data_IF_123641350581
#
_entry.id   IF_123641350581
#
_cell.length_a   1.000
_cell.length_b   1.000
_cell.length_c   1.000
_cell.angle_alpha   90.00
_cell.angle_beta   90.00
_cell.angle_gamma   90.00
#
_symmetry.space_group_name_H-M   'P 1'
#
loop_
_entity.id
_entity.type
_entity.pdbx_description
1 polymer ?
#
# COMPACT_ATOMS: atom_id res chain seq x y z
N UNK A 1 2.81 50.68 -38.56
CA UNK A 1 4.01 50.84 -37.70
C UNK A 1 4.18 50.02 -36.36
N UNK A 2 5.28 48.60 -36.51
CA UNK A 2 5.10 47.91 -36.11
C UNK A 2 6.55 47.84 -35.21
N UNK A 3 6.27 47.53 -34.14
CA UNK A 3 7.07 48.23 -32.71
C UNK A 3 7.60 46.06 -32.60
N UNK A 4 8.42 45.27 -32.59
CA UNK A 4 8.94 44.00 -32.50
C UNK A 4 9.60 44.60 -31.21
N UNK A 5 9.25 43.32 -30.08
CA UNK A 5 9.64 43.04 -29.04
C UNK A 5 10.23 42.24 -28.98
N UNK A 6 12.37 42.25 -28.28
CA UNK A 6 12.98 40.90 -28.51
C UNK A 6 12.99 40.03 -27.58
N UNK A 7 13.02 38.70 -28.12
CA UNK A 7 12.87 37.51 -26.98
C UNK A 7 14.06 36.86 -26.58
N UNK A 8 13.91 37.24 -25.34
CA UNK A 8 15.01 36.68 -24.96
C UNK A 8 15.14 35.48 -23.93
N UNK A 9 16.32 34.87 -25.02
CA UNK A 9 16.18 33.01 -24.08
C UNK A 9 17.03 32.91 -23.46
N UNK A 10 16.47 32.69 -22.47
CA UNK A 10 17.02 32.33 -21.13
C UNK A 10 17.73 30.73 -20.88
N UNK A 11 19.23 30.52 -21.41
CA UNK A 11 19.52 29.80 -21.23
C UNK A 11 20.27 28.96 -19.92
N UNK A 12 19.46 27.92 -19.55
CA UNK A 12 19.48 26.81 -18.38
C UNK A 12 20.87 25.78 -18.16
N UNK A 13 21.70 26.71 -17.64
CA UNK A 13 23.01 25.89 -17.31
C UNK A 13 22.77 25.05 -16.23
N UNK A 14 23.09 23.77 -16.64
CA UNK A 14 22.95 22.41 -15.84
C UNK A 14 24.42 22.34 -14.80
N UNK A 15 24.37 22.43 -13.76
CA UNK A 15 25.48 22.14 -13.02
C UNK A 15 25.49 20.42 -12.75
N UNK A 16 26.37 20.30 -13.47
CA UNK A 16 26.29 18.84 -12.86
C UNK A 16 27.21 18.56 -11.57
N UNK A 17 26.26 18.35 -10.09
CA UNK A 17 27.52 17.66 -9.15
C UNK A 17 27.48 16.26 -9.23
N UNK A 18 28.66 16.41 -8.99
CA UNK A 18 29.82 14.62 -9.04
C UNK A 18 29.42 14.33 -7.59
N UNK A 19 28.96 13.51 -7.09
CA UNK A 19 29.36 13.03 -5.55
C UNK A 19 30.28 11.93 -5.30
N UNK A 20 31.31 11.69 -4.27
CA UNK A 20 32.18 10.73 -4.75
C UNK A 20 31.52 9.69 -3.79
N UNK A 21 31.62 8.42 -4.24
CA UNK A 21 30.83 7.09 -3.79
C UNK A 21 32.34 6.61 -2.87
N UNK A 22 32.30 6.93 -1.95
CA UNK A 22 33.79 6.34 -1.09
C UNK A 22 33.29 4.95 -0.63
N UNK A 23 33.84 4.02 -1.05
CA UNK A 23 33.91 2.24 -0.60
C UNK A 23 34.72 2.14 0.63
N UNK A 24 34.23 1.94 1.39
CA UNK A 24 35.32 1.53 2.35
C UNK A 24 34.57 -0.35 2.50
N UNK A 25 36.02 -0.30 2.06
CA UNK A 25 36.30 -2.28 2.23
C UNK A 25 37.08 -2.10 3.66
N UNK A 26 35.94 -3.07 4.52
CA UNK A 26 36.58 -3.48 5.37
C UNK A 26 37.15 -4.88 5.34
N UNK A 27 38.45 -5.14 5.43
CA UNK A 27 39.21 -6.92 5.24
C UNK A 27 39.02 -7.09 6.77
N UNK A 28 39.02 -8.65 6.54
CA UNK A 28 39.12 -9.69 7.54
C UNK A 28 40.51 -10.42 7.33
N UNK A 29 41.62 -9.84 7.74
CA UNK A 29 43.15 -10.54 7.34
C UNK A 29 42.92 -11.40 8.87
N UNK A 30 43.19 -12.72 8.48
CA UNK A 30 43.59 -13.99 9.30
C UNK A 30 44.77 -13.87 9.15
N UNK A 31 45.61 -14.27 10.09
CA UNK A 31 47.24 -14.29 10.09
C UNK A 31 47.11 -15.87 10.51
N UNK A 32 48.11 -16.49 9.60
CA UNK A 32 48.79 -18.12 10.08
C UNK A 32 50.15 -17.68 10.16
N UNK A 33 50.96 -17.71 11.17
CA UNK A 33 52.44 -18.30 11.20
C UNK A 33 52.48 -19.17 12.00
N UNK A 34 52.75 -20.65 12.14
CA UNK A 34 53.86 -21.01 11.88
C UNK A 34 54.91 -21.67 13.41
N UNK A 35 55.18 -22.61 13.28
CA UNK A 35 56.26 -23.59 13.43
C UNK A 35 56.20 -23.96 15.34
N UNK A 36 56.49 -25.42 15.40
CA UNK A 36 57.24 -25.61 16.36
C UNK A 36 56.88 -26.82 16.64
N UNK A 37 57.71 -28.14 16.17
CA UNK A 37 58.08 -29.38 16.70
C UNK A 37 58.30 -29.85 17.84
N UNK A 38 57.42 -30.35 18.67
CA UNK A 38 58.72 -32.02 19.48
C UNK A 38 57.53 -32.67 19.74
N UNK A 39 58.35 -33.93 19.97
CA UNK A 39 57.59 -35.21 19.86
C UNK A 39 57.63 -35.99 21.65
N UNK A 40 56.76 -36.07 21.84
CA UNK A 40 56.43 -37.03 23.08
C UNK A 40 55.37 -38.24 22.73
N UNK A 41 55.76 -39.54 23.17
CA UNK A 41 54.98 -40.37 23.10
C UNK A 41 54.51 -40.79 24.71
N UNK A 42 53.02 -41.38 24.38
CA UNK A 42 52.65 -42.16 25.76
C UNK A 42 51.34 -42.23 25.90
N UNK A 43 50.53 -43.27 25.37
CA UNK A 43 50.02 -44.36 26.08
C UNK A 43 48.36 -44.23 26.79
N UNK A 44 47.54 -44.90 26.44
CA UNK A 44 45.98 -45.66 27.10
C UNK A 44 45.61 -45.03 27.80
N UNK A 45 44.43 -45.08 27.17
CA UNK A 45 42.45 -45.61 28.02
C UNK A 45 41.91 -44.20 28.70
N UNK A 46 40.70 -44.03 28.10
CA UNK A 46 39.61 -44.57 28.27
C UNK A 46 38.72 -43.90 27.58
N UNK A 47 37.62 -44.61 27.40
CA UNK A 47 36.53 -44.46 26.41
C UNK A 47 35.68 -43.75 27.54
N UNK A 48 35.01 -42.02 27.19
CA UNK A 48 34.11 -41.56 28.39
C UNK A 48 33.17 -41.67 27.13
N UNK A 49 32.12 -41.93 27.20
CA UNK A 49 30.77 -42.27 26.62
C UNK A 49 30.17 -40.73 27.18
N UNK A 50 30.34 -39.73 25.72
CA UNK A 50 29.37 -38.45 25.91
C UNK A 50 28.51 -38.61 25.49
N UNK A 51 27.31 -38.88 26.40
CA UNK A 51 25.72 -38.58 25.96
C UNK A 51 25.17 -37.54 25.91
N UNK A 52 24.78 -37.67 24.15
CA UNK A 52 24.85 -36.48 24.11
C UNK A 52 23.46 -36.40 24.17
N UNK A 53 23.36 -35.28 24.98
CA UNK A 53 22.08 -34.35 24.96
C UNK A 53 21.71 -33.88 24.10
N UNK A 54 20.40 -34.43 24.50
CA UNK A 54 19.19 -34.01 22.88
C UNK A 54 19.10 -32.18 23.20
N UNK A 55 19.56 -32.15 21.79
CA UNK A 55 18.96 -30.23 21.54
C UNK A 55 17.61 -30.04 21.86
N UNK A 56 16.96 -28.98 22.13
CA UNK A 56 15.61 -29.16 22.19
C UNK A 56 15.13 -29.00 20.99
N UNK A 57 14.48 -29.72 20.61
CA UNK A 57 13.37 -29.85 19.21
C UNK A 57 13.02 -28.29 19.30
N UNK A 58 12.74 -27.83 18.29
CA UNK A 58 12.36 -26.63 17.95
C UNK A 58 11.08 -27.04 17.73
N UNK A 59 10.75 -26.68 18.96
CA UNK A 59 8.47 -26.86 18.48
C UNK A 59 8.24 -25.90 17.24
N UNK A 60 8.13 -26.66 16.13
CA UNK A 60 7.73 -25.84 14.74
C UNK A 60 6.30 -24.94 15.55
N UNK A 61 6.40 -23.87 15.45
CA UNK A 61 5.00 -23.11 16.16
C UNK A 61 4.02 -23.39 14.50
N UNK A 62 2.86 -24.15 15.16
CA UNK A 62 2.12 -24.42 13.64
C UNK A 62 1.39 -23.01 13.86
N UNK A 63 1.49 -22.37 12.22
CA UNK A 63 1.01 -20.91 12.08
C UNK A 63 -0.57 -21.69 11.23
N UNK A 64 -1.60 -20.25 11.64
CA UNK A 64 -3.10 -20.66 11.38
C UNK A 64 -2.81 -20.22 9.96
N UNK A 65 -3.72 -21.13 8.85
CA UNK A 65 -3.78 -21.19 7.60
C UNK A 65 -3.82 -19.83 6.92
N UNK A 66 -3.67 -19.34 6.13
CA UNK A 66 -4.66 -18.23 5.85
C UNK A 66 -5.94 -18.25 5.00
N UNK A 67 -6.54 -17.55 5.29
CA UNK A 67 -8.31 -17.58 5.23
C UNK A 67 -8.56 -17.46 3.64
N UNK A 68 -7.75 -16.59 2.97
CA UNK A 68 -7.94 -16.42 1.98
C UNK A 68 -7.19 -16.69 0.46
N UNK A 69 -7.33 -17.80 -0.33
CA UNK A 69 -6.13 -18.20 -1.11
C UNK A 69 -5.91 -16.88 -2.00
N UNK A 70 -7.48 -16.24 -2.78
CA UNK A 70 -7.14 -15.67 -3.80
C UNK A 70 -7.41 -14.09 -3.80
N UNK A 71 -7.36 -13.50 -4.67
CA UNK A 71 -7.67 -11.72 -4.91
C UNK A 71 -8.82 -11.85 -5.73
N UNK A 72 -9.85 -11.11 -6.03
CA UNK A 72 -11.00 -10.93 -7.05
C UNK A 72 -10.20 -10.02 -7.69
N UNK A 73 -11.03 -10.42 -9.15
CA UNK A 73 -10.75 -9.31 -10.58
C UNK A 73 -10.62 -7.80 -10.64
N UNK A 74 -9.69 -7.35 -9.54
CA UNK A 74 -9.79 -6.20 -8.62
C UNK A 74 -10.71 -4.96 -9.90
N UNK A 75 -10.77 -4.44 -10.88
CA UNK A 75 -11.66 -4.10 -11.45
C UNK A 75 -12.80 -4.28 -11.70
N UNK A 76 -13.69 -5.25 -11.49
CA UNK A 76 -14.62 -6.28 -11.38
C UNK A 76 -15.18 -5.99 -9.77
N UNK A 77 -14.36 -5.94 -8.74
CA UNK A 77 -14.88 -6.02 -7.59
C UNK A 77 -15.91 -5.15 -6.95
N UNK A 78 -15.86 -3.83 -7.93
CA UNK A 78 -16.66 -2.88 -7.64
C UNK A 78 -17.57 -2.93 -8.75
N UNK A 79 -19.13 -2.90 -8.67
CA UNK A 79 -20.00 -2.95 -9.82
C UNK A 79 -19.74 -1.85 -10.71
N UNK A 80 -20.09 -1.98 -12.02
CA UNK A 80 -20.17 -1.17 -13.31
C UNK A 80 -21.10 0.26 -12.53
N UNK A 81 -22.28 0.14 -11.99
CA UNK A 81 -23.21 0.55 -11.60
C UNK A 81 -22.68 1.73 -10.66
N UNK A 82 -22.33 0.98 -9.76
CA UNK A 82 -21.75 1.66 -8.27
C UNK A 82 -20.48 2.62 -8.85
N UNK A 83 -19.40 2.09 -9.74
CA UNK A 83 -18.47 3.36 -10.43
C UNK A 83 -19.10 4.00 -11.75
N UNK A 84 -19.74 3.57 -12.15
CA UNK A 84 -20.52 4.94 -12.96
C UNK A 84 -21.58 6.31 -11.95
N UNK A 85 -21.37 5.75 -11.03
CA UNK A 85 -22.26 6.94 -9.96
C UNK A 85 -21.53 7.52 -9.48
N UNK A 86 -20.41 6.55 -8.41
CA UNK A 86 -19.39 7.52 -7.88
C UNK A 86 -18.58 8.62 -8.83
N UNK A 87 -18.26 8.03 -10.46
CA UNK A 87 -17.35 8.71 -11.19
C UNK A 87 -17.74 8.52 -12.77
N UNK A 88 -19.15 9.53 -12.11
CA UNK A 88 -19.57 10.28 -13.86
C UNK A 88 -18.63 10.59 -14.40
N UNK A 89 -18.79 10.41 -15.85
CA UNK A 89 -17.96 10.45 -17.14
C UNK A 89 -16.01 9.72 -16.72
N UNK A 90 -16.41 8.69 -16.11
CA UNK A 90 -15.00 7.89 -15.79
C UNK A 90 -14.05 7.84 -17.39
N UNK A 91 -12.94 8.19 -17.19
CA UNK A 91 -12.12 8.45 -18.98
C UNK A 91 -12.00 6.51 -19.43
N UNK A 92 -12.26 5.80 -18.39
CA UNK A 92 -12.02 4.47 -18.64
C UNK A 92 -12.81 3.64 -17.50
N UNK A 93 -14.24 3.38 -18.08
CA UNK A 93 -15.15 2.84 -17.38
C UNK A 93 -15.15 1.18 -16.83
N UNK A 94 -14.30 0.54 -17.21
CA UNK A 94 -13.88 -0.67 -17.11
C UNK A 94 -12.39 -0.41 -15.78
N UNK A 95 -12.18 0.68 -15.59
CA UNK A 95 -11.07 1.31 -14.50
C UNK A 95 -9.80 1.01 -15.27
N UNK A 96 -8.62 1.43 -14.32
CA UNK A 96 -7.47 1.05 -15.03
C UNK A 96 -6.98 0.45 -13.96
N UNK A 97 -6.30 -0.91 -14.17
CA UNK A 97 -5.38 -1.39 -13.25
C UNK A 97 -4.15 -0.91 -13.05
N UNK A 98 -3.94 -1.08 -11.67
CA UNK A 98 -2.56 -1.15 -11.19
C UNK A 98 -1.61 -1.89 -11.55
N UNK A 99 -0.23 -1.41 -12.18
CA UNK A 99 1.33 -2.11 -12.54
C UNK A 99 1.32 -2.48 -11.42
N UNK A 100 1.36 -4.29 -11.49
CA UNK A 100 2.33 -4.91 -9.63
C UNK A 100 2.89 -5.97 -10.28
N UNK A 101 4.83 -6.81 -10.08
CA UNK A 101 5.15 -7.83 -10.39
C UNK A 101 4.44 -9.25 -9.56
N UNK A 102 3.23 -8.84 -8.85
CA UNK A 102 2.65 -10.18 -8.44
C UNK A 102 1.45 -9.61 -7.87
N UNK A 103 0.40 -10.19 -9.09
CA UNK A 103 -0.42 -10.20 -8.88
C UNK A 103 -1.34 -11.28 -8.08
N UNK A 104 -1.07 -12.37 -7.73
CA UNK A 104 -1.40 -13.53 -6.61
C UNK A 104 -2.11 -12.24 -4.87
N UNK A 105 -0.86 -11.82 -4.75
CA UNK A 105 -0.77 -11.27 -3.32
C UNK A 105 -1.31 -9.50 -3.69
N UNK A 106 -0.86 -9.05 -5.12
CA UNK A 106 -1.10 -7.31 -4.89
C UNK A 106 -1.82 -6.88 -6.39
N UNK A 107 -3.57 -6.37 -6.09
CA UNK A 107 -3.90 -5.71 -7.03
C UNK A 107 -4.51 -4.56 -6.73
N UNK A 108 -4.93 -3.51 -8.02
CA UNK A 108 -5.12 -2.09 -7.82
C UNK A 108 -6.49 -1.80 -8.87
N UNK A 109 -7.05 -1.28 -9.20
CA UNK A 109 -7.81 -0.72 -9.69
C UNK A 109 -8.46 1.12 -9.72
N UNK A 110 -8.23 1.95 -10.50
CA UNK A 110 -8.29 3.14 -10.33
C UNK A 110 -9.69 3.88 -11.19
N UNK A 111 -10.60 4.44 -11.02
CA UNK A 111 -11.42 5.29 -11.76
C UNK A 111 -11.10 6.86 -11.96
N UNK A 112 -11.40 7.71 -12.89
CA UNK A 112 -11.11 8.89 -12.60
C UNK A 112 -12.08 9.80 -14.08
N UNK A 113 -12.59 10.88 -13.25
CA UNK A 113 -13.77 11.69 -14.46
C UNK A 113 -13.42 12.71 -13.87
N UNK A 114 -14.24 13.66 -14.68
CA UNK A 114 -14.21 14.65 -14.97
C UNK A 114 -15.77 15.11 -15.53
N UNK A 115 -16.72 15.61 -14.52
CA UNK A 115 -17.99 15.84 -15.92
C UNK A 115 -18.06 17.49 -15.82
N UNK A 116 -17.39 17.64 -16.91
CA UNK A 116 -17.55 19.29 -17.40
C UNK A 116 -18.55 19.50 -17.83
N UNK A 117 -18.94 20.92 -17.22
CA UNK A 117 -19.49 21.65 -17.25
C UNK A 117 -19.27 22.81 -17.68
N UNK A 118 -18.28 23.29 -18.32
CA UNK A 118 -17.11 24.73 -18.91
C UNK A 118 -17.65 25.34 -17.50
N UNK A 119 -17.76 26.88 -17.65
CA UNK A 119 -18.24 28.22 -16.92
C UNK A 119 -19.08 27.75 -15.83
N UNK A 120 -20.44 26.68 -15.99
CA UNK A 120 -21.36 26.60 -15.10
C UNK A 120 -20.51 25.66 -14.20
N UNK A 121 -19.44 25.48 -14.00
CA UNK A 121 -18.83 24.49 -12.87
C UNK A 121 -18.40 23.00 -13.34
N UNK A 122 -17.72 22.97 -12.80
CA UNK A 122 -17.12 20.79 -13.49
C UNK A 122 -16.91 19.95 -11.92
N UNK A 123 -16.74 19.04 -12.15
CA UNK A 123 -16.71 17.91 -10.69
C UNK A 123 -15.93 17.00 -11.08
N UNK A 124 -15.20 16.64 -10.41
CA UNK A 124 -14.11 15.90 -10.57
C UNK A 124 -14.37 14.48 -9.76
N UNK A 125 -14.18 13.81 -10.06
CA UNK A 125 -14.16 12.36 -8.99
C UNK A 125 -12.80 11.89 -9.37
N UNK A 126 -12.35 11.04 -8.41
CA UNK A 126 -11.36 9.67 -8.22
C UNK A 126 -11.77 9.12 -7.54
N UNK A 127 -12.00 7.36 -8.02
CA UNK A 127 -11.90 6.17 -7.10
C UNK A 127 -10.68 5.32 -6.93
N UNK A 128 -10.36 4.63 -5.87
CA UNK A 128 -9.28 4.15 -6.36
C UNK A 128 -9.06 2.64 -5.12
N UNK A 129 -8.90 1.96 -5.81
CA UNK A 129 -9.22 0.41 -4.39
C UNK A 129 -7.64 -0.23 -4.92
N UNK A 130 -7.55 -0.64 -3.68
CA UNK A 130 -5.78 -1.55 -3.53
C UNK A 130 -6.20 -2.70 -2.32
N UNK A 131 -5.54 -3.90 -2.96
CA UNK A 131 -5.95 -5.62 -2.38
C UNK A 131 -4.51 -5.89 -1.75
N UNK A 132 -3.92 -5.86 -0.77
CA UNK A 132 -2.97 -6.83 -0.27
C UNK A 132 -3.13 -8.41 0.14
N UNK A 133 -2.74 -9.20 0.02
CA UNK A 133 -3.37 -10.67 0.32
C UNK A 133 -1.70 -10.82 1.09
N UNK A 134 -2.26 -11.65 2.61
CA UNK A 134 -1.13 -12.19 3.45
C UNK A 134 -1.23 -13.97 3.19
N UNK A 135 0.07 -14.78 3.04
CA UNK A 135 0.42 -15.67 3.31
C UNK A 135 0.86 -15.68 4.66
N UNK A 136 0.03 -17.02 5.07
CA UNK A 136 0.97 -17.27 6.43
C UNK A 136 2.08 -17.85 6.71
N UNK A 137 2.97 -17.79 6.84
CA UNK A 137 4.68 -17.70 7.06
C UNK A 137 4.76 -18.45 8.85
N UNK A 138 5.82 -19.89 8.71
CA UNK A 138 5.69 -19.84 10.48
C UNK A 138 7.03 -19.12 10.89
N UNK A 139 7.94 -18.36 10.18
CA UNK A 139 8.86 -16.99 11.19
C UNK A 139 7.92 -16.13 10.76
N UNK A 140 6.94 -15.65 10.42
CA UNK A 140 6.25 -13.98 9.90
C UNK A 140 5.13 -14.45 10.81
N UNK A 141 4.12 -15.31 11.33
CA UNK A 141 3.44 -15.34 11.56
C UNK A 141 2.16 -15.42 10.54
N UNK A 142 0.43 -15.49 11.45
CA UNK A 142 -0.11 -15.98 10.52
C UNK A 142 -1.10 -14.73 9.53
N UNK A 143 -1.35 -14.98 8.30
CA UNK A 143 -1.75 -14.31 7.15
C UNK A 143 -2.66 -13.04 7.91
N UNK A 144 -3.16 -13.55 9.06
CA UNK A 144 -4.24 -12.64 9.46
C UNK A 144 -3.93 -11.68 10.03
N UNK A 145 -2.70 -12.51 11.11
CA UNK A 145 -1.84 -11.16 12.17
C UNK A 145 -0.99 -10.19 11.31
N UNK A 146 -0.13 -10.60 10.02
CA UNK A 146 0.45 -9.86 9.25
C UNK A 146 -0.78 -8.84 8.56
N UNK A 147 -1.79 -9.28 7.77
CA UNK A 147 -2.62 -8.14 7.18
C UNK A 147 -3.39 -7.37 8.67
N UNK A 148 -3.39 -7.33 10.03
CA UNK A 148 -3.93 -6.95 11.03
C UNK A 148 -2.76 -5.10 10.98
N UNK A 149 -1.46 -5.89 11.68
CA UNK A 149 -0.12 -5.07 11.52
C UNK A 149 -0.06 -4.40 10.40
N UNK A 150 -0.12 -5.04 9.24
CA UNK A 150 0.27 -4.27 7.81
C UNK A 150 -1.24 -2.92 8.09
N UNK A 151 -2.28 -3.35 8.30
CA UNK A 151 -3.41 -2.23 8.16
C UNK A 151 -3.21 -1.06 9.26
N UNK A 152 -2.29 -1.36 10.63
CA UNK A 152 -2.15 -0.61 11.04
C UNK A 152 -1.04 0.44 10.34
N UNK A 153 -0.25 -0.13 10.09
CA UNK A 153 0.81 0.78 9.22
C UNK A 153 0.11 1.20 7.89
N UNK A 154 -0.65 1.33 6.92
CA UNK A 154 -1.42 1.88 5.93
C UNK A 154 -2.40 2.70 7.16
N UNK A 155 -2.72 2.20 7.99
CA UNK A 155 -3.64 3.61 8.62
C UNK A 155 -2.76 4.87 9.03
N UNK A 156 -1.82 4.66 9.62
CA UNK A 156 -0.46 5.51 9.58
C UNK A 156 -0.18 6.79 8.54
N UNK A 157 0.26 6.13 7.38
CA UNK A 157 0.52 6.64 5.98
C UNK A 157 -0.78 7.60 5.39
N UNK A 158 -2.12 7.00 5.96
CA UNK A 158 -3.34 8.21 5.20
C UNK A 158 -3.19 9.17 6.78
N UNK A 159 -2.84 8.65 7.94
CA UNK A 159 -2.81 10.11 8.94
C UNK A 159 -2.01 10.83 8.74
N UNK A 160 -0.98 10.55 8.36
CA UNK A 160 0.55 11.52 8.06
C UNK A 160 0.33 12.08 7.14
N UNK A 161 -0.39 11.99 6.02
CA UNK A 161 -0.92 12.35 4.73
C UNK A 161 -0.18 14.35 4.77
N UNK A 162 0.78 14.66 3.64
CA UNK A 162 1.20 15.77 4.39
C UNK A 162 0.39 17.27 3.34
N UNK A 163 -0.44 18.10 4.14
CA UNK A 163 -0.93 19.00 4.17
C UNK A 163 -2.64 18.86 4.10
N UNK A 164 -2.79 17.75 4.62
CA UNK A 164 -3.75 17.22 5.22
C UNK A 164 -4.73 18.05 6.53
N UNK A 165 -5.95 18.38 5.98
CA UNK A 165 -6.29 19.44 7.13
C UNK A 165 -7.27 18.85 7.25
N UNK A 166 -8.33 19.13 9.11
CA UNK A 166 -9.44 18.74 8.77
C UNK A 166 -9.77 16.92 8.96
N UNK A 167 -8.44 16.33 9.35
CA UNK A 167 -8.23 14.98 9.47
C UNK A 167 -9.08 14.64 10.44
N UNK A 168 -9.79 13.50 10.49
CA UNK A 168 -10.73 12.65 11.10
C UNK A 168 -10.38 11.30 10.72
N UNK A 169 -10.38 10.48 12.52
CA UNK A 169 -10.35 9.18 11.99
C UNK A 169 -11.43 8.19 12.82
N UNK A 170 -12.29 7.42 12.33
CA UNK A 170 -13.29 6.74 13.21
C UNK A 170 -13.14 5.26 12.41
N UNK A 171 -13.69 4.24 13.46
CA UNK A 171 -13.98 2.97 13.33
C UNK A 171 -14.82 2.83 12.78
N UNK A 172 -15.40 2.13 11.63
CA UNK A 172 -15.95 1.63 10.86
C UNK A 172 -16.78 0.03 11.36
N UNK A 173 -17.98 0.11 11.88
CA UNK A 173 -18.47 -1.56 12.00
C UNK A 173 -19.55 -1.66 10.74
N UNK A 174 -19.15 -3.12 10.85
CA UNK A 174 -19.95 -3.99 9.41
C UNK A 174 -19.83 -4.11 8.09
N UNK A 175 -17.89 -3.90 8.48
CA UNK A 175 -17.20 -3.85 6.98
C UNK A 175 -16.39 -4.90 7.39
N UNK A 176 -15.99 -6.08 6.87
CA UNK A 176 -14.93 -6.93 6.99
C UNK A 176 -14.99 -7.53 8.68
N UNK A 177 -13.72 -7.45 8.95
CA UNK A 177 -13.19 -8.29 10.01
C UNK A 177 -13.01 -6.19 11.35
N UNK A 178 -12.08 -5.47 10.45
CA UNK A 178 -11.95 -4.18 11.00
C UNK A 178 -11.91 -3.23 9.96
N UNK A 179 -12.62 -2.32 10.91
CA UNK A 179 -12.58 -1.16 9.00
C UNK A 179 -12.40 0.20 9.72
N UNK A 180 -11.28 1.22 9.14
CA UNK A 180 -11.03 2.36 9.77
C UNK A 180 -11.33 3.73 8.85
N UNK A 181 -12.13 4.33 8.43
CA UNK A 181 -12.21 5.83 7.96
C UNK A 181 -11.71 6.70 8.51
N UNK A 182 -10.46 7.74 6.96
CA UNK A 182 -10.50 8.55 7.18
C UNK A 182 -10.68 9.60 6.02
N UNK A 183 -11.09 10.32 6.96
CA UNK A 183 -11.57 11.87 5.82
C UNK A 183 -10.91 13.09 6.38
N UNK A 184 -10.28 13.48 5.54
CA UNK A 184 -9.57 14.86 5.25
C UNK A 184 -9.53 15.82 3.89
N UNK A 185 -9.26 17.11 4.01
CA UNK A 185 -9.14 17.89 3.02
C UNK A 185 -7.96 17.98 2.50
N UNK A 186 -7.54 18.77 1.50
CA UNK A 186 -6.19 18.27 0.43
C UNK A 186 -6.76 19.69 -0.82
N UNK A 187 -5.70 20.55 -0.35
CA UNK A 187 -6.16 21.81 -1.54
C UNK A 187 -4.65 21.28 -2.49
N UNK A 188 -4.92 20.83 -3.85
CA UNK A 188 -4.18 20.75 -4.71
C UNK A 188 -4.41 21.76 -6.31
N UNK A 189 -3.73 22.42 -7.27
CA UNK A 189 -3.76 22.98 -8.32
C UNK A 189 -5.03 24.10 -7.86
N UNK A 190 -4.66 24.85 -6.86
CA UNK A 190 -5.93 25.66 -6.21
C UNK A 190 -6.99 25.45 -6.16
N UNK A 191 -7.54 24.04 -6.16
CA UNK A 191 -8.71 23.77 -5.28
C UNK A 191 -8.95 23.18 -4.50
N UNK A 192 -9.92 23.24 -3.94
CA UNK A 192 -9.79 22.04 -2.26
C UNK A 192 -11.03 20.68 -2.45
N UNK A 193 -10.05 19.72 -2.43
CA UNK A 193 -10.29 18.43 -2.26
C UNK A 193 -10.81 17.67 -1.22
N UNK A 194 -12.30 17.04 -1.20
CA UNK A 194 -12.58 16.55 -0.03
C UNK A 194 -12.09 15.21 -0.62
N UNK A 195 -11.39 14.04 0.29
CA UNK A 195 -10.96 12.75 0.67
C UNK A 195 -11.73 11.80 2.02
N UNK A 196 -12.15 10.42 0.83
CA UNK A 196 -12.19 9.75 2.29
C UNK A 196 -11.35 8.69 1.79
N UNK A 197 -10.97 7.94 2.61
CA UNK A 197 -9.84 6.43 2.69
C UNK A 197 -10.75 5.63 3.64
N UNK A 198 -11.30 4.47 3.27
CA UNK A 198 -11.43 3.46 3.97
C UNK A 198 -10.83 2.14 3.80
N UNK A 199 -10.22 1.95 5.04
CA UNK A 199 -8.76 0.66 5.03
C UNK A 199 -9.85 -0.47 5.81
N UNK A 200 -9.74 -1.77 5.46
CA UNK A 200 -10.56 -3.09 5.71
C UNK A 200 -9.56 -3.99 5.52
N UNK A 201 -9.37 -4.61 6.52
CA UNK A 201 -8.98 -6.20 6.97
C UNK A 201 -10.22 -7.28 7.09
N UNK A 202 -9.69 -8.26 6.02
CA UNK A 202 -11.19 -9.22 6.41
C UNK A 202 -10.10 -10.39 5.94
N UNK A 203 -10.13 -11.34 6.88
CA UNK A 203 -9.28 -12.53 7.02
C UNK A 203 -7.48 -11.90 6.91
N UNK A 204 -6.91 -12.53 6.04
CA UNK A 204 -5.49 -12.29 6.02
C UNK A 204 -5.85 -11.01 4.35
N UNK A 205 -6.61 -10.63 4.42
CA UNK A 205 -6.97 -9.45 2.98
C UNK A 205 -6.69 -8.12 3.39
N UNK A 206 -6.22 -7.05 3.04
CA UNK A 206 -6.77 -5.83 2.86
C UNK A 206 -7.04 -5.06 1.98
N UNK A 207 -8.02 -4.38 2.31
CA UNK A 207 -9.25 -3.54 0.89
C UNK A 207 -8.64 -2.25 1.34
N UNK A 208 -7.65 -1.33 0.50
CA UNK A 208 -7.53 0.31 0.78
C UNK A 208 -8.90 1.10 -0.24
N UNK A 209 -9.13 1.70 0.21
CA UNK A 209 -10.35 2.66 -0.65
C UNK A 209 -10.12 3.78 -0.24
N UNK A 210 -9.65 4.38 -1.48
CA UNK A 210 -10.05 5.79 -1.69
C UNK A 210 -11.12 6.31 -2.19
N UNK A 211 -11.62 7.58 -1.84
CA UNK A 211 -12.56 8.48 -3.19
C UNK A 211 -12.36 9.66 -2.45
N UNK A 212 -12.66 10.37 -3.34
CA UNK A 212 -12.34 11.58 -3.33
C UNK A 212 -12.91 12.58 -4.58
N UNK A 213 -13.14 14.07 -4.43
CA UNK A 213 -13.44 15.05 -5.24
C UNK A 213 -13.64 16.21 -5.38
N UNK A 214 -13.79 17.39 -5.99
CA UNK A 214 -13.00 18.80 -6.37
C UNK A 214 -14.45 19.37 -7.40
N UNK A 215 -14.86 20.25 -7.04
CA UNK A 215 -15.16 21.63 -7.52
C UNK A 215 -14.08 22.30 -8.78
N UNK A 216 -14.44 22.90 -9.44
CA UNK A 216 -14.21 23.27 -10.61
C UNK A 216 -14.81 24.53 -11.14
N UNK A 217 -14.35 25.54 -11.62
CA UNK A 217 -15.15 26.60 -12.40
C UNK A 217 -15.91 27.07 -12.00
N UNK A 218 -16.02 27.31 -10.25
CA UNK A 218 -16.84 27.49 -9.01
C UNK A 218 -18.06 27.08 -8.67
N UNK A 219 -17.67 25.50 -9.03
CA UNK A 219 -18.41 24.60 -8.39
C UNK A 219 -17.80 24.57 -7.24
N UNK A 220 -18.60 23.74 -6.39
CA UNK A 220 -18.72 23.56 -5.17
C UNK A 220 -18.23 22.59 -4.70
N UNK A 221 -17.17 22.21 -3.54
CA UNK A 221 -16.39 20.95 -3.41
C UNK A 221 -17.59 19.82 -2.51
N UNK A 222 -17.41 18.75 -3.04
CA UNK A 222 -18.62 17.66 -2.76
C UNK A 222 -18.22 17.68 -0.99
N UNK A 223 -19.61 17.79 -0.47
CA UNK A 223 -19.34 17.61 0.72
C UNK A 223 -18.92 16.75 1.62
N UNK A 224 -18.40 16.32 2.50
CA UNK A 224 -17.58 15.40 3.01
C UNK A 224 -18.53 13.89 3.52
N UNK A 225 -20.03 14.24 3.57
CA UNK A 225 -20.96 13.06 3.52
C UNK A 225 -20.69 12.06 2.51
N UNK A 226 -20.87 12.82 0.74
CA UNK A 226 -21.22 12.72 -0.17
C UNK A 226 -20.05 11.61 -0.39
N UNK A 227 -18.85 12.05 -0.21
CA UNK A 227 -17.61 11.24 -0.49
C UNK A 227 -17.72 10.10 0.46
N UNK A 228 -18.07 10.15 1.57
CA UNK A 228 -18.38 9.14 2.75
C UNK A 228 -18.95 8.09 2.21
N UNK A 229 -20.29 8.44 2.25
CA UNK A 229 -21.10 7.47 1.50
C UNK A 229 -20.81 6.91 0.45
N UNK A 230 -19.99 7.43 -0.61
CA UNK A 230 -19.71 6.67 -1.78
C UNK A 230 -18.70 5.80 -1.30
N UNK A 231 -17.52 6.14 -1.14
CA UNK A 231 -16.72 5.47 -0.43
C UNK A 231 -16.96 4.21 0.39
N UNK A 232 -18.12 3.87 1.43
CA UNK A 232 -18.54 3.38 1.90
C UNK A 232 -19.29 1.91 1.20
N UNK A 233 -20.41 2.77 0.01
CA UNK A 233 -20.85 1.45 -0.60
C UNK A 233 -19.43 1.24 -1.36
N UNK A 234 -18.98 1.81 -2.03
CA UNK A 234 -17.63 1.47 -2.84
C UNK A 234 -17.24 -0.04 -2.03
N UNK A 235 -16.55 0.02 -0.84
CA UNK A 235 -15.41 -0.76 -0.20
C UNK A 235 -16.70 -1.80 -0.18
N UNK A 236 -17.56 -1.74 0.51
CA UNK A 236 -18.46 -2.91 0.92
C UNK A 236 -18.25 -4.02 -0.23
N UNK A 237 -19.07 -3.95 -1.40
CA UNK A 237 -18.84 -4.55 -2.95
C UNK A 237 -17.36 -5.30 -2.56
N UNK A 238 -16.22 -4.33 -2.46
CA UNK A 238 -14.57 -4.65 -2.84
C UNK A 238 -14.30 -5.68 -1.74
N UNK A 239 -14.95 -5.46 -0.18
CA UNK A 239 -14.94 -6.64 0.78
C UNK A 239 -15.53 -8.05 0.34
N UNK A 240 -17.00 -7.79 -0.25
CA UNK A 240 -17.83 -8.78 -0.48
C UNK A 240 -17.25 -9.93 -1.56
N UNK A 241 -16.20 -9.22 -2.77
CA UNK A 241 -15.72 -9.59 -3.88
C UNK A 241 -14.42 -10.57 -3.04
N UNK A 242 -13.83 -10.33 -2.12
CA UNK A 242 -12.94 -10.91 -1.88
C UNK A 242 -13.70 -12.95 -1.32
N UNK A 243 -14.53 -12.36 -0.16
CA UNK A 243 -15.15 -13.83 -0.27
C UNK A 243 -15.54 -14.33 -1.51
N UNK A 244 -16.31 -13.84 -2.34
CA UNK A 244 -16.82 -14.80 -3.43
C UNK A 244 -15.87 -15.01 -4.70
N UNK A 245 -14.59 -14.66 -4.29
CA UNK A 245 -13.31 -15.19 -5.06
C UNK A 245 -12.96 -16.25 -4.49
N UNK A 246 -12.99 -16.45 -3.26
CA UNK A 246 -12.68 -17.81 -2.38
C UNK A 246 -13.56 -18.88 -1.98
N UNK A 247 -14.68 -18.71 -2.91
CA UNK A 247 -15.67 -19.70 -2.57
C UNK A 247 -15.66 -21.33 -3.58
#
# INVERSE_FOLDING_TARGET
>A
MQRSAPRTRLTRILACAAVPVMLVAAGCSSDSDESGKTQGQGKDTTASSASATPSPSQSTKTVEPAKFAKLPEVCKSISAKTTASLVPKAKTKNGTPAVSSDLTSRGGCSWNGLDDKGVKGSQYRWLDVSYYRYESDAALGSGQERAHENLAKELAKVQETPGAKKLRTVTATGIGDEAKTVTYQLRKTDEDFAYTSILVRTGNVLVLLSYNGAGYAGADTPSEKTITNGAATAVKEAVAAVAAANK
#
